data_IF_157882601052
#
_entry.id   IF_157882601052
#
_cell.length_a   1.000
_cell.length_b   1.000
_cell.length_c   1.000
_cell.angle_alpha   90.00
_cell.angle_beta   90.00
_cell.angle_gamma   90.00
#
_symmetry.space_group_name_H-M   'P 1'
#
loop_
_entity.id
_entity.type
_entity.pdbx_description
1 polymer ?
#
# COMPACT_ATOMS: atom_id res chain seq x y z
N UNK A 1 1.99 1.90 27.00
CA UNK A 1 2.49 1.47 28.03
C UNK A 1 3.07 0.16 28.53
N UNK A 2 2.04 -1.13 27.37
CA UNK A 2 2.86 -2.42 27.39
C UNK A 2 4.24 -2.54 27.15
N UNK A 3 4.48 -1.93 26.09
CA UNK A 3 5.58 -2.07 25.34
C UNK A 3 6.97 -1.61 26.34
N UNK A 4 6.80 -0.75 27.50
CA UNK A 4 7.40 -0.23 28.62
C UNK A 4 7.80 -0.98 29.55
N UNK A 5 6.44 -2.38 30.03
CA UNK A 5 6.92 -3.16 30.86
C UNK A 5 7.00 -4.40 30.00
N UNK A 6 7.94 -4.61 28.88
CA UNK A 6 8.73 -6.11 28.65
C UNK A 6 7.20 -6.74 28.05
N UNK A 7 5.91 -6.28 27.89
CA UNK A 7 4.87 -7.45 27.97
C UNK A 7 4.33 -7.13 26.39
N UNK A 8 4.14 -8.22 25.31
CA UNK A 8 3.58 -7.71 24.18
C UNK A 8 2.05 -8.17 24.42
N UNK A 9 1.26 -7.69 24.69
CA UNK A 9 0.00 -7.92 24.50
C UNK A 9 -0.69 -9.12 23.43
N UNK A 10 -0.14 -8.79 22.51
CA UNK A 10 -0.43 -9.80 21.11
C UNK A 10 -0.23 -10.46 21.05
N UNK A 11 1.65 -11.20 21.98
CA UNK A 11 1.89 -12.25 21.60
C UNK A 11 1.26 -13.60 21.81
N UNK A 12 -0.04 -13.33 22.35
CA UNK A 12 -0.62 -15.27 23.07
C UNK A 12 -2.38 -15.10 22.69
N UNK A 13 -2.64 -15.48 21.80
CA UNK A 13 -4.43 -15.74 21.78
C UNK A 13 -4.81 -16.72 23.32
N UNK A 14 -3.92 -17.20 24.11
CA UNK A 14 -4.30 -17.44 25.44
C UNK A 14 -3.62 -16.44 26.32
N UNK A 15 -3.18 -15.67 26.12
CA UNK A 15 -2.51 -14.47 26.71
C UNK A 15 -4.03 -13.38 27.43
N UNK A 16 -3.58 -13.86 29.09
CA UNK A 16 -4.26 -13.07 29.99
C UNK A 16 -5.23 -11.48 28.98
N UNK A 17 -4.40 -10.85 28.34
CA UNK A 17 -5.09 -9.63 28.07
C UNK A 17 -5.92 -9.89 26.85
N UNK A 18 -5.64 -10.75 26.07
CA UNK A 18 -6.49 -12.02 24.93
C UNK A 18 -8.03 -11.92 25.38
N UNK A 19 -8.20 -12.64 26.54
CA UNK A 19 -9.42 -13.09 27.17
C UNK A 19 -9.88 -11.76 27.74
N UNK A 20 -9.26 -11.02 28.91
CA UNK A 20 -9.69 -9.65 29.85
C UNK A 20 -10.22 -8.69 29.08
N UNK A 21 -9.61 -8.44 27.81
CA UNK A 21 -9.73 -6.88 27.26
C UNK A 21 -10.12 -7.35 25.56
N UNK A 22 -10.41 -8.80 24.62
CA UNK A 22 -10.72 -9.15 23.64
C UNK A 22 -9.70 -8.31 22.86
N UNK A 23 -8.40 -7.93 22.90
CA UNK A 23 -7.28 -7.42 21.89
C UNK A 23 -7.19 -7.89 20.94
N UNK A 24 -6.83 -9.26 21.56
CA UNK A 24 -6.40 -10.50 20.05
C UNK A 24 -7.54 -10.48 19.01
N UNK A 25 -8.63 -10.54 19.48
CA UNK A 25 -9.71 -10.60 18.25
C UNK A 25 -9.79 -9.47 17.42
N UNK A 26 -9.79 -8.23 18.01
CA UNK A 26 -10.16 -7.17 17.24
C UNK A 26 -9.05 -7.09 16.18
N UNK A 27 -7.89 -7.41 16.68
CA UNK A 27 -6.77 -7.40 15.54
C UNK A 27 -6.79 -8.65 14.62
N UNK A 28 -7.18 -9.73 14.88
CA UNK A 28 -7.72 -10.74 13.89
C UNK A 28 -8.48 -10.08 13.35
N UNK A 29 -9.64 -10.00 13.10
CA UNK A 29 -11.10 -9.31 12.75
C UNK A 29 -10.35 -8.43 11.86
N UNK A 30 -9.74 -7.24 12.23
CA UNK A 30 -9.26 -5.70 11.58
C UNK A 30 -8.17 -6.77 10.40
N UNK A 31 -7.68 -8.02 11.00
CA UNK A 31 -6.27 -8.30 9.87
C UNK A 31 -7.15 -9.28 8.79
N UNK A 32 -8.77 -9.85 9.07
CA UNK A 32 -9.20 -10.39 7.84
C UNK A 32 -10.04 -9.61 6.76
N UNK A 33 -10.16 -8.25 7.65
CA UNK A 33 -10.68 -6.98 6.78
C UNK A 33 -9.49 -6.79 5.64
N UNK A 34 -8.52 -6.31 6.33
CA UNK A 34 -7.56 -6.02 5.53
C UNK A 34 -6.60 -7.07 4.71
N UNK A 35 -7.14 -8.01 4.27
CA UNK A 35 -7.02 -9.23 3.65
C UNK A 35 -8.32 -9.31 2.75
N UNK A 36 -9.21 -8.98 2.71
CA UNK A 36 -10.33 -8.82 1.79
C UNK A 36 -10.45 -7.43 0.94
N UNK A 37 -9.61 -6.36 2.16
CA UNK A 37 -9.35 -5.11 0.78
C UNK A 37 -8.61 -5.26 0.02
N UNK A 38 -7.43 -5.53 0.36
CA UNK A 38 -6.30 -6.30 -0.47
C UNK A 38 -6.09 -7.05 -1.71
N UNK A 39 -7.24 -7.72 -1.43
CA UNK A 39 -7.82 -8.67 -2.62
C UNK A 39 -8.95 -7.97 -2.89
N UNK A 40 -9.71 -7.25 -3.25
CA UNK A 40 -10.52 -6.94 -3.65
C UNK A 40 -10.09 -5.95 -4.69
N UNK A 41 -8.63 -4.99 -3.93
CA UNK A 41 -8.45 -3.75 -4.60
C UNK A 41 -7.32 -4.30 -6.09
N UNK A 42 -6.27 -5.68 -5.48
CA UNK A 42 -5.42 -6.38 -6.57
C UNK A 42 -5.65 -5.98 -7.54
N UNK A 43 -6.80 -6.19 -8.63
CA UNK A 43 -7.02 -5.86 -9.84
C UNK A 43 -6.41 -4.12 -10.57
N UNK A 44 -6.67 -3.27 -9.48
CA UNK A 44 -6.58 -1.92 -9.84
C UNK A 44 -5.00 -1.20 -9.11
N UNK A 45 -4.47 -2.34 -8.18
CA UNK A 45 -3.18 -1.83 -7.70
C UNK A 45 -2.29 -2.92 -7.69
N UNK A 46 -2.35 -4.09 -8.49
CA UNK A 46 -1.45 -5.21 -8.44
C UNK A 46 -0.74 -5.61 -7.11
N UNK A 47 -1.74 -5.01 -6.09
CA UNK A 47 -1.87 -6.08 -4.18
C UNK A 47 -0.37 -4.98 -3.95
N UNK A 48 -0.26 -3.72 -4.39
CA UNK A 48 0.16 -2.74 -3.30
C UNK A 48 -1.07 -1.33 -3.14
N UNK A 49 -0.96 -1.12 -2.04
CA UNK A 49 -1.56 0.05 -1.47
C UNK A 49 -1.50 0.98 -0.55
N UNK A 50 -1.73 2.40 -0.37
CA UNK A 50 -0.92 2.69 0.61
C UNK A 50 -1.78 2.45 1.82
N UNK A 51 -0.90 2.32 2.76
CA UNK A 51 -1.43 2.88 4.45
C UNK A 51 -2.26 3.15 4.55
N UNK A 52 -2.41 4.55 4.18
CA UNK A 52 -3.59 5.44 4.13
C UNK A 52 -4.80 5.21 3.76
N UNK A 53 -4.72 4.80 2.15
CA UNK A 53 -5.64 4.33 1.80
C UNK A 53 -6.62 3.00 2.30
N UNK A 54 -5.54 2.20 2.64
CA UNK A 54 -6.06 0.98 3.59
C UNK A 54 -6.67 1.06 4.91
N UNK A 55 -6.38 2.19 5.60
CA UNK A 55 -6.96 3.11 6.61
C UNK A 55 -8.65 3.45 6.35
N UNK A 56 -8.78 4.20 4.96
CA UNK A 56 -9.37 5.00 5.03
C UNK A 56 -10.73 3.75 4.23
N UNK A 57 -10.11 2.88 3.72
CA UNK A 57 -11.01 2.00 3.33
C UNK A 57 -11.75 0.86 4.35
N UNK A 58 -11.22 0.81 5.30
CA UNK A 58 -10.84 0.10 6.67
C UNK A 58 -12.23 0.85 7.54
N UNK A 59 -11.84 2.55 7.58
CA UNK A 59 -12.76 3.26 8.20
C UNK A 59 -14.07 3.18 6.89
N UNK A 60 -14.20 3.04 6.04
CA UNK A 60 -15.41 3.33 5.48
C UNK A 60 -16.29 2.00 5.37
N UNK A 61 -15.78 0.91 5.71
CA UNK A 61 -16.34 -0.55 5.98
C UNK A 61 -16.97 -0.85 7.57
N UNK A 62 -16.31 0.12 8.00
CA UNK A 62 -16.74 0.44 9.34
C UNK A 62 -17.63 1.63 9.91
N UNK A 63 -18.64 2.00 8.70
CA UNK A 63 -19.12 3.33 9.12
C UNK A 63 -20.23 2.89 10.33
N UNK A 64 -20.38 3.70 11.45
CA UNK A 64 -21.27 2.94 12.60
C UNK A 64 -20.78 2.71 13.64
N UNK A 65 -19.10 2.37 13.27
CA UNK A 65 -18.13 1.39 15.12
C UNK A 65 -17.62 3.30 15.15
N UNK A 66 -17.71 2.96 16.91
CA UNK A 66 -17.65 3.66 18.12
C UNK A 66 -16.01 4.16 17.76
N UNK A 67 -14.86 3.65 17.37
CA UNK A 67 -13.56 3.94 17.09
C UNK A 67 -12.73 4.06 15.62
N UNK A 68 -12.58 5.21 15.31
CA UNK A 68 -11.83 5.02 14.43
C UNK A 68 -10.67 4.48 14.31
N UNK A 69 -10.42 3.71 13.12
CA UNK A 69 -9.00 2.83 13.07
C UNK A 69 -7.70 3.72 12.58
N UNK A 70 -6.53 3.88 13.90
CA UNK A 70 -5.39 4.03 13.34
C UNK A 70 -4.30 3.45 12.56
N UNK A 71 -3.41 4.22 12.09
CA UNK A 71 -2.24 3.39 11.14
C UNK A 71 -2.00 2.59 12.45
N UNK A 72 -1.95 2.47 13.50
CA UNK A 72 -1.08 1.68 14.55
C UNK A 72 -2.01 0.41 14.73
N UNK A 73 -3.25 0.56 14.51
CA UNK A 73 -4.31 -0.83 14.53
C UNK A 73 -3.74 -1.76 13.12
N UNK A 74 -3.55 -0.51 12.22
CA UNK A 74 -3.19 -1.68 11.14
C UNK A 74 -2.13 -2.04 11.12
N UNK A 75 -1.15 -1.39 11.13
CA UNK A 75 0.59 -2.22 11.67
C UNK A 75 0.63 -3.40 12.34
N UNK A 76 -0.16 -3.31 13.90
CA UNK A 76 -0.45 -4.35 14.53
C UNK A 76 -0.96 -5.84 13.49
N UNK A 77 -2.40 -5.17 13.05
CA UNK A 77 -3.14 -6.62 12.37
C UNK A 77 -2.36 -7.12 11.12
N UNK A 78 -1.63 -6.39 10.45
CA UNK A 78 -0.92 -6.66 9.58
C UNK A 78 0.71 -7.44 10.25
N UNK A 79 0.83 -7.51 11.15
CA UNK A 79 2.24 -8.16 11.87
C UNK A 79 1.28 -9.45 12.45
N UNK A 80 -0.02 -9.54 12.59
CA UNK A 80 -0.53 -10.68 13.19
C UNK A 80 -0.37 -11.97 11.68
N UNK A 81 -1.04 -10.87 10.68
CA UNK A 81 -1.05 -12.17 9.11
C UNK A 81 0.64 -12.15 9.25
N UNK A 82 1.58 -12.60 9.44
CA UNK A 82 2.78 -13.17 9.33
C UNK A 82 2.85 -14.06 9.44
N UNK A 83 2.14 -14.71 10.86
CA UNK A 83 1.86 -16.28 10.70
C UNK A 83 1.29 -16.98 9.70
N UNK A 84 0.96 -16.05 8.63
CA UNK A 84 0.64 -17.08 7.54
C UNK A 84 1.11 -17.31 6.29
N UNK A 85 2.62 -16.66 6.81
CA UNK A 85 3.59 -16.68 5.69
C UNK A 85 3.93 -14.97 5.38
N UNK A 86 5.02 -14.89 4.95
CA UNK A 86 5.09 -13.69 3.69
C UNK A 86 4.22 -12.80 2.81
N UNK A 87 2.91 -12.96 3.15
CA UNK A 87 1.64 -12.56 2.05
C UNK A 87 1.75 -11.09 1.79
N UNK A 88 1.93 -10.43 3.63
CA UNK A 88 1.40 -9.30 3.82
C UNK A 88 2.46 -8.42 4.39
N UNK A 89 3.19 -7.49 3.83
CA UNK A 89 4.33 -7.16 4.40
C UNK A 89 4.10 -5.13 4.24
N UNK A 90 4.80 -4.41 5.32
CA UNK A 90 4.84 -3.23 5.17
C UNK A 90 5.93 -2.66 4.46
N UNK A 91 6.18 -1.97 3.52
CA UNK A 91 7.38 -1.76 2.94
C UNK A 91 6.97 0.32 2.92
N UNK A 92 8.58 0.93 3.18
CA UNK A 92 9.08 2.31 3.36
C UNK A 92 9.22 2.74 1.67
N UNK A 93 8.63 3.42 1.13
CA UNK A 93 9.03 4.43 -0.49
C UNK A 93 8.55 5.53 -0.15
N UNK A 94 9.84 6.50 -0.13
CA UNK A 94 9.97 7.55 0.28
C UNK A 94 9.06 8.11 1.23
N UNK A 95 7.86 8.85 1.33
CA UNK A 95 7.48 9.47 2.83
C UNK A 95 6.11 8.48 3.01
N UNK A 96 6.09 7.50 2.10
CA UNK A 96 4.20 6.48 2.15
C UNK A 96 4.90 4.94 2.62
N UNK A 97 4.20 4.77 3.80
CA UNK A 97 4.30 3.36 4.38
C UNK A 97 2.95 2.84 3.05
N UNK A 98 3.88 1.35 2.12
CA UNK A 98 2.78 0.52 1.30
C UNK A 98 2.24 -0.54 1.77
N UNK A 99 1.55 -1.35 1.79
CA UNK A 99 1.17 -2.70 2.23
C UNK A 99 1.04 -3.70 0.67
N UNK A 100 1.96 -4.47 0.36
CA UNK A 100 2.23 -5.47 -0.18
C UNK A 100 1.55 -6.48 0.32
N UNK A 101 0.62 -7.32 -0.51
CA UNK A 101 -0.34 -7.83 -0.49
C UNK A 101 -0.45 -9.36 -1.84
N UNK A 102 0.82 -9.35 -2.05
CA UNK A 102 1.61 -10.58 -3.34
C UNK A 102 3.03 -10.56 -3.39
N UNK A 103 3.67 -11.53 -3.76
CA UNK A 103 4.70 -11.68 -3.95
C UNK A 103 5.56 -10.72 -5.00
N UNK A 104 5.99 -9.04 -5.22
CA UNK A 104 6.02 -8.70 -6.47
C UNK A 104 7.47 -7.93 -5.94
N UNK A 105 8.82 -8.47 -7.05
CA UNK A 105 10.28 -8.10 -6.62
C UNK A 105 10.26 -6.89 -6.59
N UNK A 106 10.32 -5.98 -5.71
CA UNK A 106 10.86 -4.51 -5.77
C UNK A 106 11.95 -4.12 -5.66
N UNK A 107 13.17 -3.95 -6.99
CA UNK A 107 14.21 -3.21 -6.75
C UNK A 107 14.58 -1.97 -6.53
N UNK A 108 15.81 -1.26 -6.56
CA UNK A 108 15.75 0.01 -6.18
C UNK A 108 15.69 0.76 -7.19
N UNK A 109 15.78 0.44 -8.45
CA UNK A 109 15.26 1.33 -9.46
C UNK A 109 13.26 1.48 -9.39
N UNK A 110 12.28 0.60 -9.09
CA UNK A 110 10.92 0.64 -8.68
C UNK A 110 11.07 1.18 -7.78
N UNK A 111 12.01 1.48 -6.43
CA UNK A 111 11.10 2.26 -5.52
C UNK A 111 11.86 3.49 -5.82
N UNK A 112 12.70 3.79 -6.67
CA UNK A 112 13.05 5.36 -6.88
C UNK A 112 11.56 6.11 -7.68
N UNK A 113 11.87 5.08 -8.75
CA UNK A 113 10.32 5.45 -9.83
C UNK A 113 8.97 5.65 -9.07
N UNK A 114 8.54 4.80 -7.90
CA UNK A 114 7.54 4.71 -6.70
C UNK A 114 7.84 6.01 -6.13
N UNK A 115 8.70 6.65 -5.71
CA UNK A 115 9.08 7.83 -4.86
C UNK A 115 8.42 8.83 -5.40
N UNK A 116 9.08 8.99 -6.88
CA UNK A 116 9.46 10.10 -7.17
C UNK A 116 7.47 10.41 -8.21
N UNK A 117 7.11 9.14 -8.11
CA UNK A 117 5.50 9.24 -8.44
C UNK A 117 4.29 9.57 -7.32
N UNK A 118 5.19 9.61 -6.30
CA UNK A 118 4.16 10.39 -4.59
C UNK A 118 3.80 11.83 -4.97
N UNK A 119 4.27 12.94 -6.19
CA UNK A 119 4.37 14.16 -5.98
C UNK A 119 3.12 14.34 -6.73
N UNK A 120 2.66 13.21 -7.93
CA UNK A 120 1.37 13.76 -8.90
C UNK A 120 0.84 12.50 -9.64
N UNK A 121 1.04 11.81 -8.93
CA UNK A 121 0.59 10.01 -9.02
C UNK A 121 0.81 9.00 -10.24
N UNK A 122 1.54 9.92 -11.67
CA UNK A 122 2.54 9.01 -12.50
C UNK A 122 3.70 9.72 -12.51
N UNK A 123 4.48 8.98 -13.47
CA UNK A 123 5.76 10.09 -14.33
C UNK A 123 5.88 9.52 -15.32
N UNK A 124 6.63 10.14 -16.23
CA UNK A 124 6.70 9.80 -17.64
C UNK A 124 8.62 9.33 -17.53
N UNK A 125 8.68 8.91 -18.91
CA UNK A 125 10.07 8.15 -19.39
C UNK A 125 11.16 10.12 -19.13
N UNK A 126 10.98 10.00 -19.61
CA UNK A 126 11.88 11.76 -19.41
C UNK A 126 11.86 12.69 -18.21
N UNK A 127 10.74 12.54 -16.82
CA UNK A 127 11.00 12.79 -15.59
C UNK A 127 12.05 11.86 -14.92
N UNK A 128 11.83 10.14 -15.31
CA UNK A 128 13.06 9.48 -14.87
C UNK A 128 14.19 9.77 -14.79
N UNK A 129 14.32 9.98 -16.28
CA UNK A 129 16.21 10.56 -17.09
C UNK A 129 16.09 11.77 -16.87
N UNK A 130 15.68 12.47 -16.26
CA UNK A 130 16.02 14.15 -16.28
C UNK A 130 16.00 13.76 -14.00
N UNK A 131 15.53 13.44 -13.43
CA UNK A 131 15.63 13.20 -12.21
C UNK A 131 16.92 12.25 -11.51
N UNK A 132 16.96 11.49 -12.38
CA UNK A 132 18.33 10.41 -11.95
C UNK A 132 19.08 10.30 -12.77
N UNK A 133 19.27 10.76 -14.15
CA UNK A 133 20.05 10.61 -14.94
C UNK A 133 20.17 9.43 -15.24
N UNK A 134 19.77 8.61 -15.83
CA UNK A 134 19.10 7.15 -15.99
C UNK A 134 18.99 7.41 -17.59
N UNK A 135 19.78 6.10 -18.78
CA UNK A 135 19.40 6.28 -19.64
C UNK A 135 17.90 5.74 -20.35
N UNK A 136 17.75 6.38 -21.66
CA UNK A 136 16.08 5.24 -21.72
C UNK A 136 15.75 4.49 -21.86
N UNK A 137 17.02 3.59 -22.13
CA UNK A 137 16.13 1.57 -21.84
C UNK A 137 16.25 1.92 -21.09
N UNK A 138 16.87 1.97 -19.92
CA UNK A 138 16.76 1.50 -18.04
C UNK A 138 15.71 2.07 -17.28
N UNK A 139 15.08 3.57 -18.12
CA UNK A 139 13.63 3.95 -17.53
C UNK A 139 12.58 3.22 -18.04
N UNK A 140 12.63 2.92 -19.38
CA UNK A 140 11.47 2.07 -20.03
C UNK A 140 11.21 0.69 -19.25
N UNK A 141 12.40 0.46 -19.24
CA UNK A 141 12.45 -1.14 -19.16
C UNK A 141 11.94 -1.54 -17.49
N UNK A 142 12.74 -0.50 -16.64
CA UNK A 142 11.89 -0.55 -15.43
C UNK A 142 10.23 0.23 -15.22
N UNK A 143 9.57 0.82 -16.04
CA UNK A 143 8.33 1.19 -15.78
C UNK A 143 8.02 -0.13 -16.76
N UNK A 144 8.06 -0.62 -17.85
CA UNK A 144 7.71 -1.82 -18.33
C UNK A 144 7.25 -2.97 -17.45
N UNK A 145 8.34 -3.11 -16.62
CA UNK A 145 8.76 -4.37 -15.44
C UNK A 145 7.46 -3.68 -14.14
N UNK A 146 7.43 -2.96 -13.92
CA UNK A 146 6.33 -2.01 -13.03
C UNK A 146 4.69 -2.28 -13.75
N UNK A 147 4.48 -2.06 -15.55
CA UNK A 147 3.39 -2.39 -15.71
C UNK A 147 3.19 -3.83 -16.14
N UNK A 148 4.36 -4.71 -16.13
CA UNK A 148 3.58 -5.82 -16.10
C UNK A 148 3.11 -6.58 -14.79
N UNK A 149 3.95 -5.97 -13.52
CA UNK A 149 3.32 -6.60 -12.31
C UNK A 149 1.88 -6.25 -11.98
N UNK A 150 1.44 -5.17 -13.04
CA UNK A 150 0.15 -4.14 -12.86
C UNK A 150 0.03 -3.34 -11.64
N UNK A 151 1.33 -2.97 -11.41
CA UNK A 151 1.40 -2.08 -10.22
C UNK A 151 1.70 0.01 -10.89
N UNK A 152 1.78 -0.36 -12.54
CA UNK A 152 1.63 0.88 -13.21
C UNK A 152 0.00 0.87 -13.76
N UNK A 153 0.05 2.00 -14.57
CA UNK A 153 -1.06 1.59 -15.92
C UNK A 153 -0.90 3.07 -17.07
N UNK A 154 -0.68 2.66 -17.97
CA UNK A 154 -0.30 3.59 -19.21
C UNK A 154 -1.73 4.47 -19.34
N UNK A 155 -1.12 5.69 -19.14
CA UNK A 155 -2.05 7.11 -20.15
C UNK A 155 -1.30 7.78 -21.29
N UNK A 156 -2.04 7.40 -22.39
CA UNK A 156 -1.56 7.94 -23.83
C UNK A 156 -2.48 9.60 -24.07
N UNK A 157 -3.42 9.69 -23.47
CA UNK A 157 -4.56 10.50 -23.60
C UNK A 157 -4.32 11.80 -23.32
N UNK A 158 -3.42 12.32 -23.04
CA UNK A 158 -3.07 13.34 -22.10
C UNK A 158 -2.77 14.31 -23.22
N UNK A 159 -3.15 16.14 -23.29
CA UNK A 159 -3.17 16.80 -24.31
C UNK A 159 -1.28 16.67 -24.62
N UNK A 160 -0.69 16.76 -24.16
CA UNK A 160 0.56 17.51 -24.74
C UNK A 160 1.32 15.90 -25.35
N UNK A 161 0.70 15.13 -25.55
CA UNK A 161 0.66 13.43 -26.60
C UNK A 161 1.98 12.50 -25.40
N UNK A 162 2.13 13.09 -24.58
CA UNK A 162 3.48 12.80 -23.50
C UNK A 162 2.62 11.14 -22.85
N UNK A 163 3.25 10.09 -22.75
CA UNK A 163 2.85 8.70 -22.19
C UNK A 163 3.01 8.95 -20.66
N UNK A 164 2.36 8.68 -19.78
CA UNK A 164 2.21 8.71 -18.48
C UNK A 164 2.01 7.69 -17.84
N UNK A 165 2.70 6.88 -16.83
CA UNK A 165 2.77 5.59 -16.32
C UNK A 165 1.92 6.10 -14.96
N UNK A 166 0.93 5.58 -14.73
CA UNK A 166 -0.13 6.13 -13.19
C UNK A 166 0.26 5.03 -12.03
N UNK A 167 0.42 4.92 -11.17
CA UNK A 167 0.50 4.20 -9.52
C UNK A 167 -0.33 4.32 -8.51
N UNK A 168 -1.68 3.24 -8.98
CA UNK A 168 -3.02 3.39 -7.90
C UNK A 168 -2.27 3.97 -6.26
N UNK A 169 -1.32 3.17 -6.04
CA UNK A 169 -0.20 2.90 -4.62
C UNK A 169 0.09 4.09 -4.43
N UNK A 170 0.64 5.19 -4.89
CA UNK A 170 0.92 6.22 -3.91
C UNK A 170 -0.17 7.19 -4.84
N UNK A 171 -0.79 7.97 -5.90
CA UNK A 171 -2.24 8.55 -6.48
C UNK A 171 -3.00 8.40 -5.30
N UNK A 172 -2.92 9.98 -4.63
CA UNK A 172 -4.25 10.19 -3.67
C UNK A 172 -5.69 9.47 -4.60
N UNK A 173 -6.67 9.29 -3.94
CA UNK A 173 -7.77 8.48 -4.84
C UNK A 173 -9.13 10.10 -5.38
N UNK A 174 -8.46 11.17 -4.84
CA UNK A 174 -8.85 12.20 -5.05
C UNK A 174 -8.57 12.66 -6.63
N UNK A 175 -7.48 11.90 -7.23
CA UNK A 175 -6.97 12.29 -8.67
C UNK A 175 -8.44 11.24 -9.51
N UNK A 176 -8.90 10.48 -9.28
CA UNK A 176 -9.47 9.54 -10.04
C UNK A 176 -11.17 10.45 -10.45
N UNK A 177 -11.42 11.38 -9.17
CA UNK A 177 -12.58 12.18 -9.76
C UNK A 177 -12.38 12.52 -10.78
N UNK A 178 -11.71 13.40 -11.54
CA UNK A 178 -12.00 14.22 -12.90
C UNK A 178 -12.35 13.76 -13.94
N UNK A 179 -12.33 12.26 -14.05
CA UNK A 179 -12.99 11.54 -15.48
C UNK A 179 -14.45 11.01 -15.38
N UNK A 180 -14.85 10.90 -14.31
CA UNK A 180 -15.94 10.19 -14.23
C UNK A 180 -18.07 11.24 -13.91
N UNK A 181 -17.64 12.47 -14.62
CA UNK A 181 -19.04 13.47 -14.64
C UNK A 181 -19.02 13.70 -16.43
#
# INVERSE_FOLDING_TARGET
MCAKVGVDPLASNKGFWAELLGIGDFYYELGVQIVDICLATRPHNGGLISLEDLCRLLGQRRKGAREAISEDDCLRAISKLKVLGNGFEVISVGKKKLVRSVPTELNKDHNEILELAQGQGFVTVDEVQKRFSWSSGRATDALETLLEEGLAMIDDGHRDGRRRYWFPCVSSVSSYAGDTL
#
